data_IF_056108357269
#
_entry.id   IF_056108357269
#
_cell.length_a   1.000
_cell.length_b   1.000
_cell.length_c   1.000
_cell.angle_alpha   90.00
_cell.angle_beta   90.00
_cell.angle_gamma   90.00
#
_symmetry.space_group_name_H-M   'P 1'
#
loop_
_entity.id
_entity.type
_entity.pdbx_description
1 polymer ?
#
# COMPACT_ATOMS: atom_id res chain seq x y z
N UNK A 1 -11.48 -0.21 -59.23
CA UNK A 1 -12.44 0.08 -57.82
C UNK A 1 -13.56 -1.03 -57.64
N UNK A 2 -14.31 -1.37 -57.39
CA UNK A 2 -14.90 -1.87 -56.89
C UNK A 2 -14.21 -2.79 -55.54
N UNK A 3 -13.36 -3.10 -56.17
CA UNK A 3 -11.79 -3.99 -54.86
C UNK A 3 -11.67 -3.08 -53.92
N UNK A 4 -11.35 -1.65 -54.16
CA UNK A 4 -10.88 -0.82 -53.37
C UNK A 4 -11.90 -0.09 -52.43
N UNK A 5 -13.07 0.18 -52.99
CA UNK A 5 -14.11 0.01 -51.87
C UNK A 5 -14.72 -0.70 -51.34
N UNK A 6 -14.54 -1.79 -51.77
CA UNK A 6 -15.13 -3.14 -50.48
C UNK A 6 -13.88 -3.55 -49.35
N UNK A 7 -12.62 -3.20 -49.91
CA UNK A 7 -11.39 -2.66 -48.31
C UNK A 7 -11.65 -1.65 -47.60
N UNK A 8 -11.95 -0.76 -48.62
CA UNK A 8 -11.90 1.09 -47.57
C UNK A 8 -13.06 0.18 -46.71
N UNK A 9 -14.69 0.31 -47.14
CA UNK A 9 -15.37 -0.30 -45.90
C UNK A 9 -15.61 -1.52 -45.02
N UNK A 10 -14.46 -2.15 -45.42
CA UNK A 10 -14.24 -3.13 -44.40
C UNK A 10 -13.04 -2.54 -43.28
N UNK A 11 -12.69 -2.33 -44.09
CA UNK A 11 -11.52 -1.16 -42.59
C UNK A 11 -11.99 -0.16 -41.99
N UNK A 12 -13.08 0.85 -42.31
CA UNK A 12 -14.18 1.41 -41.86
C UNK A 12 -14.79 1.08 -40.65
N UNK A 13 -14.96 -0.55 -40.94
CA UNK A 13 -16.24 -1.29 -39.88
C UNK A 13 -15.18 -2.06 -39.20
N UNK A 14 -14.23 -2.81 -39.23
CA UNK A 14 -13.09 -3.36 -38.46
C UNK A 14 -12.78 -2.78 -37.89
N UNK A 15 -12.37 -1.21 -37.80
CA UNK A 15 -11.77 -0.56 -36.71
C UNK A 15 -12.88 -0.13 -35.42
N UNK A 16 -13.41 -0.12 -35.26
CA UNK A 16 -14.67 0.25 -34.84
C UNK A 16 -14.68 -0.78 -34.29
N UNK A 17 -15.20 -1.73 -34.43
CA UNK A 17 -15.41 -3.22 -33.71
C UNK A 17 -14.59 -3.89 -32.71
N UNK A 18 -13.18 -3.48 -33.95
CA UNK A 18 -11.70 -3.71 -33.06
C UNK A 18 -11.94 -3.02 -31.62
N UNK A 19 -11.81 -1.70 -31.91
CA UNK A 19 -12.16 -0.29 -30.70
C UNK A 19 -13.18 -0.96 -29.76
N UNK A 20 -14.10 -1.31 -30.06
CA UNK A 20 -15.28 -1.66 -28.83
C UNK A 20 -14.91 -3.04 -28.21
N UNK A 21 -14.20 -3.90 -28.89
CA UNK A 21 -14.10 -4.77 -28.74
C UNK A 21 -12.52 -4.48 -27.40
N UNK A 22 -11.78 -3.87 -27.83
CA UNK A 22 -10.54 -4.10 -26.61
C UNK A 22 -11.29 -2.05 -25.59
N UNK A 23 -12.17 -1.84 -25.74
CA UNK A 23 -13.20 -0.94 -24.93
C UNK A 23 -13.98 -2.14 -23.77
N UNK A 24 -14.20 -3.26 -24.24
CA UNK A 24 -14.90 -4.39 -23.51
C UNK A 24 -14.23 -4.63 -22.82
N UNK A 25 -12.88 -5.36 -23.21
CA UNK A 25 -11.86 -5.86 -22.96
C UNK A 25 -11.46 -5.20 -21.59
N UNK A 26 -11.22 -3.93 -21.42
CA UNK A 26 -10.64 -2.73 -20.46
C UNK A 26 -11.96 -2.40 -19.39
N UNK A 27 -13.06 -2.80 -20.06
CA UNK A 27 -14.50 -2.59 -19.32
C UNK A 27 -14.12 -3.97 -18.10
N UNK A 28 -14.00 -5.40 -18.80
CA UNK A 28 -13.88 -6.40 -17.86
C UNK A 28 -12.78 -6.21 -16.90
N UNK A 29 -12.06 -5.47 -17.67
CA UNK A 29 -10.64 -5.90 -16.58
C UNK A 29 -10.48 -5.17 -15.19
N UNK A 30 -11.34 -4.15 -15.21
CA UNK A 30 -10.98 -3.19 -14.48
C UNK A 30 -11.99 -4.04 -12.87
N UNK A 31 -11.19 -5.06 -12.60
CA UNK A 31 -11.15 -5.27 -11.29
C UNK A 31 -10.85 -4.05 -9.97
N UNK A 32 -11.77 -2.83 -9.60
CA UNK A 32 -11.57 -2.25 -8.49
C UNK A 32 -11.20 -2.91 -7.26
N UNK A 33 -10.40 -3.40 -6.65
CA UNK A 33 -9.27 -3.83 -5.47
C UNK A 33 -10.63 -3.52 -4.41
N UNK A 34 -10.97 -3.89 -3.87
CA UNK A 34 -11.83 -3.90 -2.85
C UNK A 34 -10.69 -3.89 -1.73
N UNK A 35 -10.41 -3.03 -1.38
CA UNK A 35 -9.36 -2.54 -0.20
C UNK A 35 -9.90 -2.89 1.20
N UNK A 36 -11.27 -3.17 1.19
CA UNK A 36 -11.82 -3.62 2.86
C UNK A 36 -11.73 -5.25 2.50
N UNK A 37 -11.79 -5.67 1.52
CA UNK A 37 -11.50 -7.30 1.69
C UNK A 37 -10.05 -7.95 1.44
N UNK A 38 -9.16 -6.98 1.42
CA UNK A 38 -7.63 -7.12 0.73
C UNK A 38 -7.54 -8.12 2.38
N UNK A 39 -6.61 -9.00 1.97
CA UNK A 39 -5.78 -10.35 3.06
C UNK A 39 -4.30 -10.66 2.10
N UNK A 40 -3.84 -9.85 2.73
CA UNK A 40 -2.58 -9.46 2.50
C UNK A 40 -1.37 -8.38 3.05
N UNK A 41 -0.21 -8.26 2.96
CA UNK A 41 0.82 -6.69 3.08
C UNK A 41 1.53 -6.17 2.30
N UNK A 42 0.92 -5.13 1.66
CA UNK A 42 1.43 -4.85 0.68
C UNK A 42 2.13 -2.99 1.23
N UNK A 43 2.94 -2.57 0.68
CA UNK A 43 3.60 -0.90 0.35
C UNK A 43 2.28 0.20 -0.38
N UNK A 44 2.38 0.57 0.91
CA UNK A 44 1.12 2.15 -0.25
C UNK A 44 1.60 3.43 1.22
N UNK A 45 0.88 4.29 -0.32
CA UNK A 45 1.10 5.75 0.57
C UNK A 45 0.17 6.31 1.60
N UNK A 46 1.12 7.00 2.27
CA UNK A 46 0.31 6.57 3.55
C UNK A 46 0.64 8.28 3.84
N UNK A 47 0.02 9.46 4.62
CA UNK A 47 0.27 10.83 4.94
C UNK A 47 0.19 11.36 6.41
N UNK A 48 1.17 11.61 6.94
CA UNK A 48 0.61 11.64 8.33
C UNK A 48 1.38 13.21 8.85
N UNK A 49 0.86 13.63 9.77
CA UNK A 49 1.82 15.05 9.85
C UNK A 49 2.86 15.06 11.24
N UNK A 50 4.52 15.00 10.37
CA UNK A 50 5.72 15.13 10.95
C UNK A 50 5.47 16.20 12.10
N UNK A 51 5.75 15.69 13.60
CA UNK A 51 5.56 16.74 14.59
C UNK A 51 7.05 16.89 15.69
N UNK A 52 7.66 17.78 15.53
CA UNK A 52 8.94 18.15 16.62
C UNK A 52 8.82 19.25 17.35
N UNK A 53 9.19 18.56 18.59
CA UNK A 53 9.24 19.96 20.11
C UNK A 53 9.76 21.24 19.33
N UNK A 54 8.88 22.43 19.38
CA UNK A 54 9.89 23.40 18.89
C UNK A 54 10.32 23.65 17.37
N UNK A 55 9.02 23.36 16.77
CA UNK A 55 8.91 23.51 15.31
C UNK A 55 7.65 23.30 14.89
N UNK A 56 7.48 23.87 13.77
CA UNK A 56 5.73 23.47 13.21
C UNK A 56 5.54 22.62 12.41
N UNK A 57 4.12 21.99 12.67
CA UNK A 57 4.11 20.41 11.81
C UNK A 57 3.57 20.41 10.59
N UNK A 58 4.95 19.57 10.01
CA UNK A 58 4.09 19.37 7.88
C UNK A 58 4.15 17.79 7.84
N UNK A 59 2.88 17.97 7.06
CA UNK A 59 2.17 16.80 6.10
C UNK A 59 2.80 16.13 5.14
N UNK A 60 3.41 15.08 5.49
CA UNK A 60 4.48 14.34 4.72
C UNK A 60 4.16 13.06 4.16
N UNK A 61 3.99 13.10 2.94
CA UNK A 61 3.66 11.68 2.05
C UNK A 61 5.04 11.06 2.03
N UNK A 62 4.40 9.65 2.48
CA UNK A 62 5.33 8.63 2.09
C UNK A 62 4.91 7.26 2.12
N UNK A 63 5.65 6.24 1.49
CA UNK A 63 4.96 4.85 1.24
C UNK A 63 5.46 4.07 3.05
N UNK A 64 4.08 3.56 3.24
CA UNK A 64 4.49 2.59 4.26
C UNK A 64 3.35 1.03 4.15
N UNK A 65 3.73 0.34 5.16
CA UNK A 65 3.19 -0.54 5.40
C UNK A 65 1.45 -1.18 5.81
N UNK A 66 0.74 -1.33 5.01
CA UNK A 66 -0.86 -1.60 5.18
C UNK A 66 -1.28 -2.82 4.47
N UNK A 67 -2.28 -3.58 5.45
CA UNK A 67 -2.80 -4.87 4.97
C UNK A 67 -3.47 -5.58 6.29
N UNK A 68 -3.57 -6.96 5.91
CA UNK A 68 -4.57 -7.60 6.65
C UNK A 68 -3.65 -9.03 6.26
N UNK A 69 -2.80 -9.93 7.64
CA UNK A 69 -2.52 -10.93 7.94
C UNK A 69 -3.48 -12.03 8.00
N UNK A 70 -2.99 -13.28 8.05
CA UNK A 70 -3.64 -14.55 8.43
C UNK A 70 -3.50 -14.44 9.60
N UNK A 71 -4.21 -15.07 10.75
CA UNK A 71 -3.68 -15.46 11.84
C UNK A 71 -4.60 -16.66 12.06
N UNK A 72 -4.42 -17.47 13.14
CA UNK A 72 -5.10 -18.69 13.96
C UNK A 72 -4.67 -18.86 15.09
N UNK A 73 -5.61 -19.57 16.22
CA UNK A 73 -5.44 -19.88 17.46
C UNK A 73 -5.64 -21.28 17.20
N UNK A 74 -4.97 -22.43 17.88
CA UNK A 74 -5.61 -23.65 17.88
C UNK A 74 -5.96 -24.01 19.40
N UNK A 75 -6.70 -24.87 19.97
CA UNK A 75 -6.52 -25.27 20.91
C UNK A 75 -5.52 -26.73 20.83
N UNK A 76 -4.92 -26.90 21.78
CA UNK A 76 -4.37 -28.08 22.36
C UNK A 76 -4.78 -28.32 23.68
N UNK A 77 -4.33 -30.00 23.59
CA UNK A 77 -4.77 -30.73 25.33
C UNK A 77 -3.62 -30.51 26.30
N UNK A 78 -2.83 -30.25 25.69
CA UNK A 78 -1.69 -30.25 27.06
C UNK A 78 -1.49 -28.49 26.89
N UNK A 79 -1.35 -28.37 28.13
CA UNK A 79 -0.86 -26.59 28.68
C UNK A 79 0.41 -25.95 27.26
N UNK A 80 -0.01 -25.02 27.06
CA UNK A 80 -0.69 -23.95 27.26
C UNK A 80 -2.15 -23.89 26.95
N UNK A 81 -2.66 -25.02 26.57
CA UNK A 81 -3.97 -24.95 26.06
C UNK A 81 -4.02 -24.33 24.60
N UNK A 82 -3.87 -23.38 24.51
CA UNK A 82 -3.96 -22.71 22.88
C UNK A 82 -2.46 -22.44 22.24
N UNK A 83 -2.28 -23.34 21.29
CA UNK A 83 -1.48 -22.94 20.00
C UNK A 83 -1.46 -21.54 19.40
N UNK A 84 -0.91 -20.49 19.36
CA UNK A 84 -1.24 -19.20 18.70
C UNK A 84 -0.30 -19.08 17.35
N UNK A 85 -0.75 -18.13 16.03
CA UNK A 85 -0.06 -17.76 15.40
C UNK A 85 -0.50 -16.26 14.67
N UNK A 86 0.19 -15.93 15.47
CA UNK A 86 -0.17 -14.37 15.34
C UNK A 86 0.94 -13.19 14.67
N UNK A 87 0.51 -12.77 13.29
CA UNK A 87 1.00 -12.22 12.43
C UNK A 87 0.87 -11.08 12.10
N UNK A 88 1.30 -9.71 11.94
CA UNK A 88 1.53 -8.37 11.60
C UNK A 88 1.63 -7.49 10.33
N UNK A 89 0.90 -6.96 9.36
CA UNK A 89 1.69 -6.21 8.36
C UNK A 89 2.78 -5.29 9.04
N UNK A 90 4.08 -5.45 8.71
CA UNK A 90 5.38 -4.89 9.13
C UNK A 90 6.12 -4.70 7.86
N UNK A 91 7.23 -3.42 8.50
CA UNK A 91 8.16 -3.75 7.52
C UNK A 91 8.91 -4.66 7.53
N UNK A 92 9.58 -5.21 6.19
CA UNK A 92 10.24 -6.05 5.88
C UNK A 92 12.06 -5.47 5.60
N UNK A 93 11.88 -4.56 4.64
CA UNK A 93 12.90 -3.59 4.45
C UNK A 93 12.23 -2.22 4.09
N UNK A 94 13.17 -1.44 4.64
CA UNK A 94 12.91 0.36 4.87
C UNK A 94 14.37 0.67 4.30
N UNK A 95 14.15 2.11 4.39
CA UNK A 95 14.55 3.40 3.91
C UNK A 95 14.38 4.33 5.12
N UNK A 96 15.33 5.04 5.19
CA UNK A 96 15.33 6.29 6.17
C UNK A 96 15.20 7.81 5.22
N UNK A 97 14.45 8.58 5.18
CA UNK A 97 14.20 9.54 4.69
C UNK A 97 14.14 10.71 6.13
N UNK A 98 14.61 11.70 5.54
CA UNK A 98 15.06 12.91 6.22
C UNK A 98 14.00 14.19 5.42
N UNK A 99 13.23 15.20 6.61
CA UNK A 99 12.37 16.18 5.65
C UNK A 99 12.66 17.35 6.70
N UNK A 100 12.53 18.67 6.25
CA UNK A 100 12.88 19.94 7.11
C UNK A 100 11.55 20.31 7.53
N UNK A 101 11.50 20.55 9.01
CA UNK A 101 10.63 21.14 9.50
C UNK A 101 10.23 22.66 9.37
N UNK A 102 8.89 23.37 9.07
CA UNK A 102 9.12 24.84 9.17
C UNK A 102 9.21 25.61 10.42
N UNK A 103 9.17 26.51 10.42
CA UNK A 103 8.93 27.55 11.69
C UNK A 103 9.28 27.33 12.77
N UNK A 104 10.84 26.64 12.62
CA UNK A 104 11.58 26.18 14.11
C UNK A 104 11.94 27.08 15.10
N UNK A 105 12.28 27.39 16.22
CA UNK A 105 12.62 28.33 16.95
C UNK A 105 14.15 28.15 16.91
N UNK A 106 15.02 29.13 17.47
CA UNK A 106 16.32 29.39 17.36
C UNK A 106 17.19 28.63 17.72
N UNK A 107 17.93 27.74 17.26
CA UNK A 107 19.03 27.10 18.05
C UNK A 107 18.13 25.52 17.89
N UNK A 108 16.78 24.98 17.35
CA UNK A 108 16.27 23.84 17.18
C UNK A 108 16.25 23.13 15.67
N UNK A 109 17.12 21.81 15.48
CA UNK A 109 17.58 21.38 14.32
C UNK A 109 16.08 21.56 13.50
N UNK A 110 15.88 21.69 12.20
CA UNK A 110 14.46 21.48 11.41
C UNK A 110 14.28 20.12 11.19
N UNK A 111 15.50 19.11 10.93
CA UNK A 111 15.88 17.96 10.65
C UNK A 111 14.43 16.57 11.35
N UNK A 112 13.50 16.22 10.47
CA UNK A 112 12.71 14.92 11.02
C UNK A 112 12.99 13.67 10.20
N UNK A 113 13.59 12.54 10.80
CA UNK A 113 13.89 11.42 10.04
C UNK A 113 13.05 10.46 10.36
N UNK A 114 12.19 9.29 9.35
CA UNK A 114 11.52 8.54 9.26
C UNK A 114 12.13 7.33 8.41
N UNK A 115 11.30 5.96 8.46
CA UNK A 115 11.12 4.89 7.79
C UNK A 115 10.16 5.09 6.71
N UNK A 116 10.61 4.89 5.54
CA UNK A 116 9.76 4.57 4.16
C UNK A 116 9.80 2.83 3.55
N UNK A 117 9.14 2.61 3.26
CA UNK A 117 8.72 1.03 3.13
C UNK A 117 9.26 0.92 1.42
N UNK A 118 10.32 -0.36 1.89
CA UNK A 118 10.28 -0.80 0.33
C UNK A 118 9.59 -2.17 -0.05
N UNK A 119 9.59 -2.79 1.10
CA UNK A 119 8.92 -4.15 0.91
C UNK A 119 8.35 -4.16 2.52
N UNK A 120 7.09 -4.82 2.53
CA UNK A 120 5.96 -5.33 3.41
C UNK A 120 6.20 -6.84 3.38
N UNK A 121 5.57 -7.26 4.36
CA UNK A 121 5.62 -9.08 5.11
C UNK A 121 4.59 -8.62 6.00
N UNK A 122 4.05 -9.96 6.31
CA UNK A 122 3.32 -10.94 7.25
C UNK A 122 4.11 -11.49 8.19
N UNK A 123 4.54 -10.84 9.40
CA UNK A 123 5.78 -11.14 10.04
C UNK A 123 5.65 -10.75 11.56
N UNK A 124 6.12 -11.63 12.27
CA UNK A 124 5.74 -10.89 14.13
C UNK A 124 6.36 -9.67 14.41
N UNK A 125 5.71 -8.64 15.37
CA UNK A 125 5.85 -7.86 15.61
C UNK A 125 6.87 -7.15 16.49
N UNK A 126 7.89 -6.58 16.05
CA UNK A 126 9.52 -6.82 16.77
C UNK A 126 9.35 -5.55 17.53
N UNK A 127 9.21 -5.49 18.70
CA UNK A 127 8.97 -4.62 19.99
C UNK A 127 10.60 -3.73 20.22
N UNK A 128 11.38 -4.19 19.51
CA UNK A 128 13.09 -3.44 19.71
C UNK A 128 13.08 -2.49 18.29
N UNK A 129 12.06 -2.28 17.57
CA UNK A 129 12.15 -0.71 16.51
C UNK A 129 9.79 -0.85 16.06
N UNK A 130 9.47 -1.26 16.53
CA UNK A 130 8.21 -1.05 16.44
C UNK A 130 7.18 -1.25 18.21
N UNK A 131 6.59 -0.30 18.11
CA UNK A 131 5.89 -0.51 18.59
C UNK A 131 4.51 -1.34 18.90
N UNK A 132 3.99 -2.68 19.22
CA UNK A 132 3.36 -3.48 19.04
C UNK A 132 2.01 -3.24 19.83
N UNK A 133 1.61 -2.50 19.36
CA UNK A 133 -0.40 -2.11 20.16
C UNK A 133 -1.15 -2.84 19.49
N UNK A 134 -2.21 -3.02 20.09
CA UNK A 134 -3.58 -3.85 19.42
C UNK A 134 -4.80 -2.18 19.39
N UNK A 135 -5.05 -2.61 18.16
CA UNK A 135 -6.32 -1.45 17.75
C UNK A 135 -7.33 -1.53 18.97
N UNK A 136 -7.31 -0.06 19.21
CA UNK A 136 -8.56 0.08 20.46
C UNK A 136 -9.89 0.44 19.65
#
# INVERSE_FOLDING_TARGET
>A
ISYTIIVTQKIEIVTPLVLLLFLLLIALSSSALNLRRFTGCAVREFTFMAKKPGCGGLHVTTDACWGRCETWEKPIVDPPYIESFQRVCTYNESRLVTVRLPHCLRGVDPTYTFPSALRCECGLCLTRTTECETAV
#
